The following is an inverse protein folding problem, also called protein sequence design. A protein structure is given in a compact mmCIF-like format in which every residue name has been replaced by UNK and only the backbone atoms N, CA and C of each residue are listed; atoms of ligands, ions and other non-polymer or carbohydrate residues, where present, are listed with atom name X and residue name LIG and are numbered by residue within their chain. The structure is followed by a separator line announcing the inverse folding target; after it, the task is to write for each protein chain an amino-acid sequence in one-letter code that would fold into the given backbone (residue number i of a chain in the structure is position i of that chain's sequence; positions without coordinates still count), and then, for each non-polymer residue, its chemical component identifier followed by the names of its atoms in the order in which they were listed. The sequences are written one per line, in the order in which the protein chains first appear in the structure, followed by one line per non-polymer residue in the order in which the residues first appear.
data_IF_357768487943
#
_entry.id   IF_357768487943
#
_cell.length_a   1.000
_cell.length_b   1.000
_cell.length_c   1.000
_cell.angle_alpha   90.00
_cell.angle_beta   90.00
_cell.angle_gamma   90.00
#
_symmetry.space_group_name_H-M   'P 1'
#
loop_
_entity.id
_entity.type
_entity.pdbx_description
1 polymer ?
#
# COMPACT_ATOMS: atom_id res chain seq x y z
N UNK A 1 -46.52 15.42 -21.17
CA UNK A 1 -44.59 15.07 -21.53
C UNK A 1 -45.41 13.70 -22.46
N UNK A 2 -45.20 14.01 -23.72
CA UNK A 2 -46.08 13.49 -25.05
C UNK A 2 -45.58 11.59 -25.09
N UNK A 3 -46.12 10.81 -24.73
CA UNK A 3 -46.21 8.96 -25.12
C UNK A 3 -44.92 8.43 -25.91
N UNK A 4 -44.37 9.48 -27.16
CA UNK A 4 -43.18 9.17 -27.31
C UNK A 4 -41.42 9.36 -26.43
N UNK A 5 -41.49 10.56 -25.85
CA UNK A 5 -40.58 10.74 -25.01
C UNK A 5 -40.78 9.70 -24.18
N UNK A 6 -41.46 9.38 -23.16
CA UNK A 6 -41.33 8.11 -22.45
C UNK A 6 -40.94 7.12 -22.83
N UNK A 7 -41.21 6.64 -24.56
CA UNK A 7 -40.99 5.34 -24.70
C UNK A 7 -39.60 5.34 -25.04
N UNK A 8 -38.90 6.39 -25.38
CA UNK A 8 -37.41 6.39 -25.82
C UNK A 8 -36.99 6.44 -24.51
N UNK A 9 -37.12 7.26 -23.19
CA UNK A 9 -36.54 7.37 -21.78
C UNK A 9 -36.53 6.38 -21.29
N UNK A 10 -37.92 5.12 -21.40
CA UNK A 10 -37.78 3.75 -21.06
C UNK A 10 -36.58 3.14 -21.63
N UNK A 11 -36.81 3.19 -23.49
CA UNK A 11 -35.52 2.47 -23.69
C UNK A 11 -33.85 2.67 -23.57
N UNK A 12 -33.99 4.69 -22.82
CA UNK A 12 -32.52 4.39 -22.35
C UNK A 12 -32.33 3.63 -21.10
N UNK A 13 -33.37 3.65 -20.66
CA UNK A 13 -33.40 3.36 -19.01
C UNK A 13 -32.57 1.83 -19.11
N UNK A 14 -33.62 1.15 -19.94
CA UNK A 14 -33.57 -0.35 -19.89
C UNK A 14 -32.26 -0.93 -20.75
N UNK A 15 -31.82 0.01 -21.78
CA UNK A 15 -30.27 -0.03 -22.42
C UNK A 15 -29.21 0.04 -21.22
N UNK A 16 -29.37 1.23 -20.04
CA UNK A 16 -28.72 1.33 -19.51
C UNK A 16 -28.36 -0.14 -18.28
N UNK A 17 -29.48 -0.84 -17.87
CA UNK A 17 -29.80 -1.41 -16.64
C UNK A 17 -28.75 -3.20 -17.04
N UNK A 18 -29.30 -3.17 -18.70
CA UNK A 18 -28.96 -4.09 -19.30
C UNK A 18 -27.08 -4.23 -19.54
N UNK A 19 -26.28 -2.82 -19.98
CA UNK A 19 -24.87 -1.96 -19.45
C UNK A 19 -24.72 -2.89 -18.41
N UNK A 20 -25.22 -2.69 -17.41
CA UNK A 20 -24.91 -2.54 -15.99
C UNK A 20 -25.01 -3.67 -15.74
N UNK A 21 -25.89 -4.46 -15.67
CA UNK A 21 -25.74 -6.36 -15.45
C UNK A 21 -24.90 -6.94 -16.35
N UNK A 22 -24.46 -6.31 -17.28
CA UNK A 22 -23.03 -7.21 -18.53
C UNK A 22 -21.95 -6.64 -17.84
N UNK A 23 -21.46 -5.49 -17.22
CA UNK A 23 -20.16 -4.91 -16.59
C UNK A 23 -20.51 -5.52 -14.72
N UNK A 24 -21.32 -6.04 -14.47
CA UNK A 24 -21.22 -6.42 -13.39
C UNK A 24 -21.49 -7.67 -13.18
N UNK A 25 -21.44 -8.72 -14.55
CA UNK A 25 -21.16 -10.04 -14.66
C UNK A 25 -20.00 -10.35 -14.14
N UNK A 26 -19.72 -11.77 -13.50
CA UNK A 26 -18.81 -12.33 -12.91
C UNK A 26 -18.93 -13.61 -13.61
N UNK A 27 -17.76 -13.65 -14.61
CA UNK A 27 -17.63 -14.18 -15.71
C UNK A 27 -16.28 -15.82 -15.36
N UNK A 28 -16.26 -15.78 -13.76
CA UNK A 28 -15.02 -16.95 -13.69
C UNK A 28 -16.23 -17.56 -12.12
N UNK A 29 -16.07 -18.94 -12.03
CA UNK A 29 -16.59 -20.06 -11.01
C UNK A 29 -16.02 -20.01 -10.01
N UNK A 30 -14.40 -20.00 -9.93
CA UNK A 30 -13.63 -19.39 -8.72
C UNK A 30 -12.34 -18.17 -8.94
N UNK A 31 -12.15 -18.32 -8.20
CA UNK A 31 -10.65 -18.01 -7.72
C UNK A 31 -9.23 -18.84 -7.19
N UNK A 32 -8.21 -19.39 -7.54
CA UNK A 32 -6.98 -20.51 -7.09
C UNK A 32 -5.79 -19.09 -6.80
N UNK A 33 -5.45 -19.09 -5.71
CA UNK A 33 -4.18 -18.69 -5.45
C UNK A 33 -2.85 -19.14 -4.59
N UNK A 34 -1.59 -19.15 -5.19
CA UNK A 34 -0.62 -19.75 -4.89
C UNK A 34 0.51 -18.45 -3.98
N UNK A 35 1.11 -18.55 -2.91
CA UNK A 35 2.59 -17.90 -2.73
C UNK A 35 3.23 -18.82 -3.45
N UNK A 36 4.01 -17.49 -3.65
CA UNK A 36 5.13 -17.62 -4.55
C UNK A 36 6.61 -17.52 -3.65
N UNK A 37 7.58 -17.86 -4.62
CA UNK A 37 8.97 -17.92 -4.12
C UNK A 37 9.48 -17.22 -4.67
N UNK A 38 9.42 -16.89 -6.75
CA UNK A 38 10.00 -16.08 -7.24
C UNK A 38 8.91 -16.45 -8.57
N UNK A 39 8.75 -15.71 -9.41
CA UNK A 39 7.89 -15.09 -10.61
C UNK A 39 8.53 -16.84 -11.34
N UNK A 40 6.81 -17.01 -11.96
CA UNK A 40 6.60 -18.69 -11.97
C UNK A 40 6.81 -19.97 -11.04
N UNK A 41 7.48 -19.42 -9.95
CA UNK A 41 7.85 -20.65 -8.95
C UNK A 41 7.14 -20.53 -7.67
N UNK A 42 5.77 -21.65 -7.32
CA UNK A 42 4.84 -21.08 -6.23
C UNK A 42 5.34 -21.82 -4.98
N UNK A 43 5.27 -21.98 -3.75
CA UNK A 43 5.45 -22.80 -2.92
C UNK A 43 4.34 -23.64 -2.94
N UNK A 44 5.51 -24.87 -2.84
CA UNK A 44 4.46 -25.85 -2.71
C UNK A 44 3.37 -26.32 -1.77
N UNK A 45 2.23 -26.68 -2.05
CA UNK A 45 1.27 -27.19 -1.27
C UNK A 45 0.20 -25.57 -0.79
N UNK A 46 0.80 -24.53 -0.88
CA UNK A 46 0.24 -22.82 -0.70
C UNK A 46 -0.79 -22.60 -1.12
N UNK A 47 -1.66 -23.78 -2.46
CA UNK A 47 -2.82 -23.37 -2.92
C UNK A 47 -3.89 -23.42 -2.59
N UNK A 48 -4.78 -22.37 -2.36
CA UNK A 48 -6.11 -21.92 -1.80
C UNK A 48 -7.33 -22.01 -3.00
N UNK A 49 -8.06 -22.62 -3.20
CA UNK A 49 -9.59 -22.20 -4.15
C UNK A 49 -10.88 -21.63 -3.35
N UNK A 50 -11.21 -20.30 -3.67
CA UNK A 50 -12.39 -19.89 -3.41
C UNK A 50 -13.28 -20.26 -4.72
N UNK A 51 -14.31 -20.76 -4.16
CA UNK A 51 -15.53 -20.69 -5.08
C UNK A 51 -16.77 -20.53 -4.96
N UNK A 52 -16.69 -19.42 -3.35
CA UNK A 52 -18.06 -18.95 -3.12
C UNK A 52 -17.83 -17.18 -3.84
N UNK A 53 -18.99 -16.94 -4.28
CA UNK A 53 -19.59 -15.82 -5.21
C UNK A 53 -18.60 -14.46 -4.85
N UNK A 54 -18.74 -13.98 -3.48
CA UNK A 54 -18.01 -12.52 -3.13
C UNK A 54 -16.71 -12.58 -3.10
N UNK A 55 -15.57 -13.66 -3.15
CA UNK A 55 -14.63 -13.70 -2.88
C UNK A 55 -13.90 -13.61 -4.28
N UNK A 56 -15.02 -14.41 -5.30
CA UNK A 56 -14.30 -14.61 -6.76
C UNK A 56 -14.73 -13.17 -7.07
N UNK A 57 -15.70 -12.49 -6.90
CA UNK A 57 -16.33 -10.78 -7.67
C UNK A 57 -14.74 -10.34 -6.62
N UNK A 58 -14.21 -10.31 -5.60
CA UNK A 58 -13.77 -9.64 -4.93
C UNK A 58 -12.15 -9.98 -5.40
N UNK A 59 -11.94 -10.98 -6.20
CA UNK A 59 -10.27 -11.24 -6.84
C UNK A 59 -11.08 -10.37 -8.56
N UNK A 60 -11.71 -10.65 -8.96
CA UNK A 60 -11.92 -10.55 -10.37
C UNK A 60 -12.58 -8.63 -10.45
N UNK A 61 -12.86 -8.21 -9.63
CA UNK A 61 -13.36 -6.99 -9.64
C UNK A 61 -11.59 -5.63 -9.02
N UNK A 62 -10.73 -6.40 -8.43
CA UNK A 62 -9.44 -5.66 -8.15
C UNK A 62 -8.31 -5.85 -9.24
N UNK A 63 -9.05 -7.03 -10.08
CA UNK A 63 -8.28 -6.88 -11.35
C UNK A 63 -8.55 -5.95 -12.78
N UNK A 64 -10.40 -6.29 -12.81
CA UNK A 64 -10.66 -5.45 -13.58
C UNK A 64 -10.96 -4.59 -13.77
N UNK A 65 -11.01 -3.54 -12.15
CA UNK A 65 -10.88 -1.93 -12.07
C UNK A 65 -8.83 -1.50 -12.10
N UNK A 66 -7.91 -2.07 -11.95
CA UNK A 66 -7.11 -1.76 -12.15
C UNK A 66 -6.78 -0.77 -12.81
N UNK A 67 -6.02 0.29 -12.18
CA UNK A 67 -5.26 1.20 -13.20
C UNK A 67 -3.88 1.15 -13.37
N UNK A 68 -3.94 0.53 -14.45
CA UNK A 68 -2.40 1.08 -15.36
C UNK A 68 -1.56 1.84 -14.98
N UNK A 69 -0.19 1.40 -14.33
CA UNK A 69 1.17 1.93 -14.05
C UNK A 69 1.78 2.85 -15.15
N UNK A 70 2.20 4.43 -15.13
CA UNK A 70 3.26 4.51 -16.46
C UNK A 70 4.41 4.08 -16.43
N UNK A 71 5.19 3.75 -17.23
CA UNK A 71 6.36 3.29 -17.25
C UNK A 71 6.78 2.20 -17.04
N UNK A 72 8.11 1.26 -17.37
CA UNK A 72 8.42 0.13 -16.68
C UNK A 72 8.71 0.25 -15.21
N UNK A 73 8.25 -0.82 -14.67
CA UNK A 73 9.07 -0.76 -13.19
C UNK A 73 9.96 -2.05 -13.16
N UNK A 74 11.20 -2.09 -12.57
CA UNK A 74 11.51 -3.20 -11.30
C UNK A 74 10.79 -3.75 -10.57
N UNK A 75 10.17 -4.68 -10.24
CA UNK A 75 10.28 -5.23 -9.14
C UNK A 75 10.60 -6.59 -8.71
N UNK A 76 10.34 -6.67 -7.27
CA UNK A 76 10.56 -7.82 -6.61
C UNK A 76 9.53 -9.19 -6.53
N UNK A 77 9.97 -10.48 -6.58
CA UNK A 77 9.06 -11.21 -6.99
C UNK A 77 7.52 -11.30 -5.86
N UNK A 78 6.58 -11.40 -6.58
CA UNK A 78 5.00 -11.49 -5.81
C UNK A 78 5.45 -12.43 -4.94
N UNK A 79 4.48 -11.94 -3.84
CA UNK A 79 3.85 -12.97 -2.50
C UNK A 79 3.15 -13.85 -3.00
N UNK A 80 2.30 -13.48 -3.77
CA UNK A 80 0.94 -14.36 -4.74
C UNK A 80 1.09 -14.51 -6.47
N UNK A 81 0.36 -15.37 -6.80
CA UNK A 81 -0.17 -15.54 -7.45
C UNK A 81 -1.95 -16.28 -7.73
N UNK A 82 -2.68 -15.12 -9.15
CA UNK A 82 -3.92 -15.59 -8.55
C UNK A 82 -3.98 -16.23 -10.09
N UNK A 83 -5.06 -17.18 -9.95
CA UNK A 83 -5.39 -17.55 -11.45
C UNK A 83 -7.10 -17.37 -11.40
N UNK A 84 -7.71 -16.83 -12.52
CA UNK A 84 -9.05 -16.18 -12.93
C UNK A 84 -9.61 -17.23 -14.29
N UNK A 85 -9.93 -18.10 -14.38
CA UNK A 85 -10.34 -19.08 -15.51
C UNK A 85 -9.24 -19.09 -15.76
N UNK A 86 -8.86 -19.11 -17.29
CA UNK A 86 -8.08 -19.33 -18.04
C UNK A 86 -6.19 -18.06 -17.89
N UNK A 87 -6.52 -17.17 -17.12
CA UNK A 87 -5.51 -15.99 -16.58
C UNK A 87 -5.07 -16.34 -15.70
N UNK A 88 -3.66 -15.82 -15.30
CA UNK A 88 -2.70 -15.83 -14.32
C UNK A 88 -2.37 -14.35 -13.99
N UNK A 89 -2.63 -14.01 -12.34
CA UNK A 89 -1.92 -12.43 -12.51
C UNK A 89 -1.17 -12.68 -10.85
N UNK A 90 0.45 -11.94 -11.03
CA UNK A 90 1.10 -11.70 -10.16
C UNK A 90 0.71 -10.69 -9.15
N UNK A 91 0.45 -10.81 -7.77
CA UNK A 91 -0.75 -10.13 -6.67
C UNK A 91 0.39 -9.58 -5.68
N UNK A 92 0.98 -8.03 -5.65
CA UNK A 92 0.99 -7.47 -4.35
C UNK A 92 0.21 -7.08 -3.77
N UNK A 93 0.33 -7.06 -2.03
CA UNK A 93 -0.87 -7.26 -1.36
C UNK A 93 0.27 -6.62 0.30
N UNK A 94 0.47 -5.18 0.29
CA UNK A 94 0.86 -5.19 1.37
C UNK A 94 -0.24 -5.17 2.99
N UNK A 95 0.45 -5.69 3.65
CA UNK A 95 0.58 -5.68 4.76
C UNK A 95 0.11 -4.71 5.61
N UNK A 96 0.71 -3.80 5.39
CA UNK A 96 1.00 -2.11 6.18
C UNK A 96 0.39 -1.06 5.10
N UNK A 97 0.64 -1.20 4.39
CA UNK A 97 -0.07 -0.06 3.25
C UNK A 97 -1.19 -0.72 2.57
N UNK A 98 -2.18 -0.19 2.71
CA UNK A 98 -3.45 -0.34 1.74
C UNK A 98 -3.31 -0.22 -0.14
N UNK A 99 -2.17 -0.39 -0.18
CA UNK A 99 -1.62 -0.52 -1.26
C UNK A 99 -1.56 -1.93 -1.92
N UNK A 100 -2.64 -2.22 -3.01
CA UNK A 100 -2.26 -3.06 -4.06
C UNK A 100 -1.94 -3.30 -5.16
N UNK A 101 -1.06 -3.89 -5.74
CA UNK A 101 -0.85 -3.82 -7.18
C UNK A 101 -0.91 -5.39 -7.58
N UNK A 102 -0.85 -5.60 -9.00
CA UNK A 102 -1.15 -6.72 -9.69
C UNK A 102 -0.22 -6.44 -11.41
N UNK A 103 0.26 -8.11 -11.74
CA UNK A 103 0.69 -7.75 -13.02
C UNK A 103 -0.06 -9.12 -13.86
N UNK A 104 -0.39 -8.58 -15.04
CA UNK A 104 -0.56 -10.37 -15.92
C UNK A 104 0.67 -11.06 -15.75
N UNK A 105 0.53 -12.16 -16.15
CA UNK A 105 1.59 -13.56 -16.52
C UNK A 105 1.89 -12.85 -17.63
N UNK A 106 1.58 -12.27 -18.97
CA UNK A 106 2.02 -12.10 -19.89
C UNK A 106 2.24 -10.66 -20.01
N UNK A 107 2.50 -9.77 -18.67
CA UNK A 107 2.94 -8.63 -18.48
C UNK A 107 4.58 -8.49 -18.20
N UNK A 108 5.10 -9.78 -17.90
CA UNK A 108 6.40 -9.57 -17.06
C UNK A 108 6.99 -9.22 -17.99
N UNK A 109 7.31 -9.41 -19.21
CA UNK A 109 8.59 -9.11 -20.25
C UNK A 109 8.22 -7.43 -20.32
N UNK A 110 6.77 -6.60 -20.30
CA UNK A 110 6.79 -5.75 -20.67
C UNK A 110 7.07 -4.77 -19.43
N UNK A 111 6.70 -5.42 -18.67
CA UNK A 111 7.04 -4.53 -16.85
C UNK A 111 5.45 -4.06 -16.50
N UNK A 112 4.56 -4.56 -17.26
CA UNK A 112 3.39 -3.36 -17.26
C UNK A 112 2.92 -3.89 -15.62
N UNK A 113 2.96 -2.68 -14.68
CA UNK A 113 2.18 -3.29 -13.05
C UNK A 113 0.74 -1.83 -13.62
N UNK A 114 -0.07 -2.56 -12.26
CA UNK A 114 -1.59 -1.98 -12.49
C UNK A 114 -1.69 -2.16 -10.71
N UNK A 115 -2.01 -0.82 -10.14
CA UNK A 115 -2.77 -0.53 -9.15
C UNK A 115 -4.13 -0.70 -9.04
N UNK A 116 -4.37 -1.28 -7.71
CA UNK A 116 -5.47 -1.81 -7.35
C UNK A 116 -6.00 -0.74 -6.40
N UNK A 117 -7.28 -0.39 -6.25
CA UNK A 117 -8.34 0.51 -5.39
C UNK A 117 -7.76 0.16 -4.22
N UNK A 118 -7.71 1.00 -3.20
CA UNK A 118 -7.84 0.54 -1.70
C UNK A 118 -9.23 -0.15 -1.02
N UNK A 119 -10.28 -0.11 -1.57
CA UNK A 119 -11.39 -0.39 -1.46
C UNK A 119 -11.36 -1.46 -1.41
N UNK A 120 -10.51 -2.56 -2.52
CA UNK A 120 -10.16 -4.14 -3.12
C UNK A 120 -9.33 -4.57 -2.44
N UNK A 121 -8.16 -3.81 -1.97
CA UNK A 121 -7.11 -3.61 -1.37
C UNK A 121 -7.32 -4.27 -0.30
N UNK A 122 -7.93 -4.18 0.62
CA UNK A 122 -8.66 -4.11 2.20
C UNK A 122 -9.22 -5.62 2.17
N UNK A 123 -10.05 -5.55 0.95
CA UNK A 123 -10.79 -7.10 0.70
C UNK A 123 -9.77 -8.61 0.71
N UNK A 124 -9.18 -7.99 -0.52
CA UNK A 124 -8.12 -9.29 -0.95
C UNK A 124 -7.42 -9.15 0.55
N UNK A 125 -6.69 -8.35 1.00
CA UNK A 125 -5.76 -8.69 2.46
C UNK A 125 -6.82 -9.64 3.45
N UNK A 126 -7.84 -9.10 3.69
CA UNK A 126 -8.78 -9.98 4.42
C UNK A 126 -8.27 -11.44 3.84
N UNK A 127 -9.13 -11.83 2.58
CA UNK A 127 -8.98 -12.75 2.33
C UNK A 127 -7.68 -13.84 2.59
N UNK A 128 -6.56 -12.50 2.06
CA UNK A 128 -5.44 -13.24 2.07
C UNK A 128 -4.72 -14.00 3.72
N UNK A 129 -5.05 -12.97 4.70
CA UNK A 129 -4.58 -13.45 5.72
C UNK A 129 -5.71 -14.38 6.46
N UNK A 130 -6.82 -14.69 6.11
CA UNK A 130 -7.41 -15.91 6.39
C UNK A 130 -6.78 -16.86 6.11
N UNK A 131 -6.59 -17.22 4.68
CA UNK A 131 -5.91 -18.55 3.50
C UNK A 131 -4.48 -18.56 4.62
N UNK A 132 -3.57 -17.18 4.70
CA UNK A 132 -2.34 -17.40 5.36
C UNK A 132 -1.85 -16.84 6.67
N UNK A 133 -2.98 -17.53 7.85
CA UNK A 133 -2.27 -16.39 9.06
C UNK A 133 -1.10 -16.51 9.49
N UNK A 134 -0.64 -14.93 9.70
CA UNK A 134 0.89 -15.40 10.52
C UNK A 134 1.76 -16.49 11.17
N UNK A 135 2.24 -16.62 11.07
CA UNK A 135 2.72 -18.12 11.78
C UNK A 135 2.50 -19.41 10.71
N UNK A 136 2.16 -19.17 9.79
CA UNK A 136 1.98 -20.73 9.43
C UNK A 136 3.34 -21.65 9.35
N UNK A 137 3.90 -22.29 9.52
CA UNK A 137 5.30 -23.10 9.01
C UNK A 137 4.66 -24.66 8.26
N UNK A 138 4.97 -24.35 7.13
CA UNK A 138 5.24 -25.31 6.13
C UNK A 138 4.55 -26.60 7.18
N UNK A 139 3.13 -27.55 6.68
CA UNK A 139 2.63 -28.78 6.95
C UNK A 139 3.76 -30.11 6.49
N UNK A 140 4.60 -30.52 6.96
CA UNK A 140 5.24 -31.89 6.07
C UNK A 140 4.33 -32.52 5.76
N UNK A 141 4.88 -33.03 4.38
CA UNK A 141 4.61 -34.18 3.73
C UNK A 141 2.96 -34.52 3.50
N UNK A 142 2.29 -33.92 3.59
CA UNK A 142 0.21 -34.40 3.68
C UNK A 142 0.17 -32.96 2.57
N UNK A 143 -0.43 -33.64 0.96
CA UNK A 143 -1.41 -33.48 0.25
C UNK A 143 -2.62 -32.41 1.26
N UNK A 144 -2.63 -31.56 1.12
CA UNK A 144 -3.72 -31.04 1.84
C UNK A 144 -5.28 -31.14 1.06
N UNK A 145 -5.87 -31.44 1.27
CA UNK A 145 -7.67 -31.49 0.72
C UNK A 145 -7.72 -30.29 0.60
N UNK A 146 -8.43 -30.09 -0.70
CA UNK A 146 -9.38 -28.81 -0.99
C UNK A 146 -9.88 -27.92 0.40
N UNK A 147 -9.19 -27.24 1.00
CA UNK A 147 -10.03 -26.41 1.83
C UNK A 147 -11.00 -24.92 1.20
N UNK A 148 -12.29 -25.79 0.94
CA UNK A 148 -13.46 -25.37 0.50
C UNK A 148 -14.00 -24.37 1.95
N UNK A 149 -13.01 -23.34 2.18
CA UNK A 149 -14.12 -21.90 2.94
C UNK A 149 -15.20 -21.53 2.75
N UNK A 150 -16.04 -21.93 3.30
CA UNK A 150 -17.49 -21.43 2.99
C UNK A 150 -17.12 -20.07 4.10
N UNK A 151 -17.32 -18.88 3.69
CA UNK A 151 -18.08 -17.78 4.53
C UNK A 151 -18.97 -17.61 5.30
N UNK A 152 -19.33 -16.77 6.51
CA UNK A 152 -20.23 -16.10 6.91
C UNK A 152 -20.27 -14.69 6.52
N UNK A 153 -21.31 -14.16 5.88
CA UNK A 153 -21.27 -12.75 5.51
C UNK A 153 -21.01 -11.71 6.31
N UNK A 154 -20.20 -11.16 5.41
CA UNK A 154 -19.26 -9.45 6.31
C UNK A 154 -20.75 -8.75 6.09
N UNK A 155 -21.27 -8.85 7.30
CA UNK A 155 -22.15 -7.43 7.42
C UNK A 155 -21.60 -6.33 8.18
N UNK A 156 -21.53 -5.08 7.56
CA UNK A 156 -21.06 -3.76 8.23
C UNK A 156 -22.84 -3.04 8.54
N UNK A 157 -21.77 -2.79 10.09
CA UNK A 157 -23.08 -2.11 10.72
C UNK A 157 -22.66 -1.59 11.81
N UNK A 158 -22.31 -0.14 11.59
CA UNK A 158 -21.43 1.06 12.53
C UNK A 158 -23.03 1.22 13.94
N UNK A 159 -22.46 0.82 15.26
CA UNK A 159 -22.58 1.29 16.17
C UNK A 159 -21.97 1.43 17.50
N UNK A 160 -22.13 1.94 18.61
CA UNK A 160 -20.87 2.70 19.35
C UNK A 160 -21.12 2.32 20.87
N UNK A 161 -19.69 1.29 21.55
CA UNK A 161 -19.59 0.86 22.73
C UNK A 161 -20.25 1.46 23.49
N UNK A 162 -20.40 1.15 24.53
CA UNK A 162 -20.93 1.54 26.18
C UNK A 162 -20.14 0.89 27.08
N UNK A 163 -18.95 1.18 28.29
CA UNK A 163 -18.20 0.88 29.31
C UNK A 163 -19.03 -0.28 29.83
N UNK A 164 -18.36 -1.61 30.55
CA UNK A 164 -18.98 -2.35 31.35
C UNK A 164 -17.96 -2.89 32.37
N UNK A 165 -18.32 -2.44 33.94
CA UNK A 165 -17.60 -2.17 35.10
C UNK A 165 -16.86 -3.71 35.41
N UNK A 166 -16.02 -4.01 36.05
CA UNK A 166 -15.95 -5.08 37.07
C UNK A 166 -16.88 -5.24 37.92
N UNK A 167 -17.56 -6.69 38.54
CA UNK A 167 -16.76 -6.89 39.94
C UNK A 167 -16.27 -8.11 40.18
N UNK A 168 -14.96 -8.90 41.66
CA UNK A 168 -14.89 -9.29 41.99
C UNK A 168 -15.83 -9.79 43.00
N UNK A 169 -16.08 -10.78 43.59
CA UNK A 169 -15.45 -11.60 44.66
C UNK A 169 -15.24 -12.80 44.82
N UNK A 170 -13.75 -12.92 45.10
CA UNK A 170 -13.50 -14.10 46.50
C UNK A 170 -14.12 -14.99 47.05
N UNK A 171 -13.95 -16.26 47.45
CA UNK A 171 -12.44 -16.76 47.91
C UNK A 171 -12.75 -18.49 48.45
N UNK A 172 -11.99 -18.91 49.19
CA UNK A 172 -11.98 -20.19 49.85
C UNK A 172 -11.15 -21.48 48.55
N UNK A 173 -10.66 -22.02 48.68
CA UNK A 173 -9.68 -22.34 50.41
C UNK A 173 -9.27 -23.63 49.96
N UNK A 174 -7.77 -24.17 50.41
CA UNK A 174 -7.12 -25.53 50.83
C UNK A 174 -6.24 -26.44 50.00
N UNK A 175 -5.14 -27.13 50.52
CA UNK A 175 -3.88 -26.48 50.59
C UNK A 175 -2.78 -27.74 49.78
N UNK A 176 -1.37 -27.15 49.51
CA UNK A 176 -0.38 -28.15 50.27
C UNK A 176 0.23 -29.16 49.04
N UNK A 177 1.44 -29.61 48.89
CA UNK A 177 2.93 -28.43 49.05
C UNK A 177 3.53 -29.25 47.46
N UNK A 178 4.59 -28.65 47.87
CA UNK A 178 5.99 -28.92 47.38
C UNK A 178 7.15 -28.08 46.94
N UNK A 179 8.22 -27.90 47.79
CA UNK A 179 9.13 -27.40 47.65
C UNK A 179 10.12 -28.38 46.95
N UNK A 180 10.84 -27.77 45.68
CA UNK A 180 12.10 -27.88 45.15
C UNK A 180 12.75 -27.52 44.17
N UNK A 181 13.98 -26.31 45.06
CA UNK A 181 14.49 -25.76 43.85
C UNK A 181 16.41 -26.41 43.38
N UNK A 182 16.47 -26.43 42.33
CA UNK A 182 17.78 -26.79 41.92
C UNK A 182 18.61 -25.55 41.23
N UNK A 183 19.30 -25.50 41.64
CA UNK A 183 20.78 -24.02 41.94
C UNK A 183 21.15 -24.11 40.58
N UNK A 184 21.68 -22.55 40.05
CA UNK A 184 22.14 -21.89 38.79
C UNK A 184 23.15 -22.72 37.85
N UNK A 185 22.83 -22.77 36.58
CA UNK A 185 23.92 -23.28 35.38
C UNK A 185 24.42 -22.24 34.95
N UNK A 186 25.54 -22.33 34.83
CA UNK A 186 26.87 -21.06 34.44
C UNK A 186 26.61 -20.59 33.35
N UNK A 187 27.15 -19.36 33.02
CA UNK A 187 27.42 -18.66 32.32
C UNK A 187 28.06 -19.16 30.54
N UNK A 188 26.77 -19.16 29.85
CA UNK A 188 27.82 -19.33 28.42
C UNK A 188 27.06 -17.99 27.90
N UNK A 189 28.03 -17.59 26.93
CA UNK A 189 27.57 -15.86 26.45
C UNK A 189 26.51 -15.75 25.47
N UNK A 190 25.71 -15.71 25.64
CA UNK A 190 24.50 -15.24 24.15
C UNK A 190 24.77 -14.13 23.58
N UNK A 191 26.23 -14.90 22.24
CA UNK A 191 26.27 -13.90 21.46
C UNK A 191 25.07 -13.13 20.71
N UNK A 192 24.39 -12.42 20.98
CA UNK A 192 23.14 -11.89 20.24
C UNK A 192 23.73 -11.29 18.95
N UNK A 193 23.75 -11.28 17.58
CA UNK A 193 24.33 -10.37 16.97
C UNK A 193 23.68 -9.47 17.42
N UNK A 194 24.40 -8.06 17.87
CA UNK A 194 23.43 -6.37 17.83
C UNK A 194 23.93 -6.44 16.33
N UNK A 195 23.23 -6.12 15.79
CA UNK A 195 22.44 -5.48 14.58
C UNK A 195 22.90 -4.24 15.25
N UNK A 196 23.96 -3.68 14.88
CA UNK A 196 24.56 -2.55 14.84
C UNK A 196 23.53 -1.43 14.26
N UNK A 197 22.59 -0.52 14.46
CA UNK A 197 21.82 0.12 14.12
C UNK A 197 22.36 1.03 13.68
N UNK A 198 22.53 0.71 12.01
CA UNK A 198 23.43 1.39 11.12
C UNK A 198 22.70 3.02 11.41
N UNK A 199 23.19 4.11 11.82
CA UNK A 199 22.68 5.59 11.92
C UNK A 199 22.75 6.13 10.44
N UNK A 200 21.30 5.71 9.71
CA UNK A 200 20.73 6.03 8.51
C UNK A 200 20.75 7.67 8.46
N UNK A 201 21.69 8.43 8.63
CA UNK A 201 22.19 9.96 8.51
C UNK A 201 21.26 10.10 6.95
N UNK A 202 20.58 10.92 6.83
CA UNK A 202 20.12 12.01 5.65
C UNK A 202 21.03 12.90 5.21
N UNK A 203 21.59 12.88 3.54
CA UNK A 203 22.39 13.47 2.68
C UNK A 203 21.79 14.27 1.99
N UNK A 204 22.22 15.61 2.09
CA UNK A 204 21.33 16.79 1.68
C UNK A 204 21.81 17.33 0.16
N UNK A 205 20.75 18.08 -0.53
CA UNK A 205 21.41 18.48 -1.99
C UNK A 205 22.17 19.78 -1.20
N UNK A 206 23.50 20.15 -2.14
CA UNK A 206 24.12 21.14 -1.75
C UNK A 206 23.55 22.12 -2.77
N UNK A 207 22.74 23.01 -1.43
CA UNK A 207 22.48 24.45 -2.56
C UNK A 207 22.78 25.48 -3.46
N UNK A 208 24.04 25.23 -2.76
CA UNK A 208 25.07 26.01 -3.45
C UNK A 208 25.45 25.77 -5.10
N UNK A 209 25.46 24.26 -5.06
CA UNK A 209 25.70 24.30 -6.69
C UNK A 209 24.30 25.09 -7.44
N UNK A 210 23.15 25.23 -7.08
CA UNK A 210 22.44 25.67 -8.15
C UNK A 210 22.05 27.13 -8.31
N UNK A 211 21.46 27.82 -8.96
CA UNK A 211 21.36 28.95 -9.42
C UNK A 211 20.57 29.57 -8.31
N UNK A 212 20.16 31.12 -8.40
CA UNK A 212 19.46 31.82 -7.17
C UNK A 212 17.90 31.42 -7.43
N UNK A 213 17.48 30.85 -8.65
CA UNK A 213 15.60 31.13 -9.08
C UNK A 213 15.52 29.42 -8.10
N UNK A 214 16.31 28.66 -8.19
CA UNK A 214 16.51 26.99 -7.88
C UNK A 214 16.38 26.74 -6.85
N UNK A 215 17.60 27.37 -6.19
CA UNK A 215 18.14 27.40 -4.63
C UNK A 215 16.78 27.04 -3.28
N UNK A 216 15.54 28.22 -3.95
CA UNK A 216 14.68 27.54 -2.72
C UNK A 216 13.85 26.57 -2.82
N UNK A 217 14.20 26.06 -4.10
CA UNK A 217 12.93 24.99 -4.31
C UNK A 217 14.19 23.37 -3.42
N UNK A 218 15.56 23.59 -4.21
CA UNK A 218 16.12 22.38 -3.05
C UNK A 218 16.64 22.81 -1.57
N UNK A 219 16.08 24.03 -0.88
CA UNK A 219 15.96 24.28 0.49
C UNK A 219 14.62 23.72 0.45
N UNK A 220 13.70 23.86 -0.41
CA UNK A 220 12.27 22.77 0.14
C UNK A 220 12.57 21.72 0.33
N UNK A 221 12.94 20.88 -0.84
CA UNK A 221 13.55 19.77 -0.48
C UNK A 221 13.87 18.85 0.57
N UNK A 222 15.33 19.48 1.18
CA UNK A 222 16.00 19.25 1.70
C UNK A 222 15.39 19.61 3.30
N UNK A 223 14.37 20.57 3.11
CA UNK A 223 13.38 20.80 4.35
C UNK A 223 12.37 19.34 5.09
N UNK A 224 12.03 19.08 3.53
CA UNK A 224 11.04 18.10 3.82
C UNK A 224 11.69 16.80 3.86
N UNK A 225 13.07 16.21 3.92
CA UNK A 225 13.98 15.39 4.18
C UNK A 225 14.42 15.08 5.19
N UNK A 226 14.74 16.34 6.18
CA UNK A 226 14.47 17.05 7.41
C UNK A 226 13.60 16.71 8.39
N UNK A 227 12.80 17.19 7.97
CA UNK A 227 11.66 16.78 8.87
C UNK A 227 10.76 15.49 8.99
N UNK A 228 11.00 14.61 7.86
CA UNK A 228 10.75 13.36 7.69
C UNK A 228 11.82 12.74 8.71
N UNK A 229 12.88 13.00 9.03
CA UNK A 229 13.84 12.37 9.86
C UNK A 229 13.87 12.47 11.34
N UNK A 230 13.51 14.13 11.65
CA UNK A 230 12.95 14.92 12.60
C UNK A 230 11.76 14.23 13.56
N UNK A 231 10.79 13.31 12.38
CA UNK A 231 9.62 13.59 12.63
C UNK A 231 8.46 14.95 13.08
N UNK A 232 9.09 15.79 12.39
CA UNK A 232 8.01 16.73 12.22
C UNK A 232 7.45 16.79 11.43
N UNK A 233 5.86 16.20 11.61
CA UNK A 233 4.43 16.29 10.92
C UNK A 233 4.31 17.70 10.67
N UNK A 234 3.71 18.53 11.54
CA UNK A 234 3.41 20.37 11.62
C UNK A 234 4.32 20.59 10.13
N UNK A 235 5.27 20.68 10.36
CA UNK A 235 6.20 21.62 9.74
C UNK A 235 6.72 20.84 8.62
N UNK A 236 6.66 19.59 8.52
CA UNK A 236 6.48 19.09 6.97
C UNK A 236 4.92 19.49 6.22
N UNK A 237 3.92 19.29 6.76
CA UNK A 237 2.77 19.63 6.28
C UNK A 237 2.63 21.21 5.81
N UNK A 238 3.63 21.98 6.23
CA UNK A 238 3.72 23.46 6.27
C UNK A 238 4.68 23.86 4.95
N UNK A 239 5.56 23.15 4.21
CA UNK A 239 6.25 22.92 3.00
C UNK A 239 4.98 22.58 2.06
N UNK A 240 3.75 22.44 1.65
CA UNK A 240 2.73 22.15 1.08
C UNK A 240 2.36 22.85 0.52
N UNK A 241 1.65 23.43 -0.68
CA UNK A 241 0.07 24.00 -1.00
C UNK A 241 -0.85 23.68 -0.34
N UNK A 242 -1.77 24.44 0.03
CA UNK A 242 -3.41 24.44 0.55
C UNK A 242 -3.49 23.12 0.40
N UNK A 243 -3.92 22.37 -1.22
CA UNK A 243 -4.58 21.30 -1.88
C UNK A 243 -3.60 20.44 -1.00
N UNK A 244 -2.19 20.55 -1.39
CA UNK A 244 -1.47 19.24 -1.23
C UNK A 244 -1.41 18.81 0.14
N UNK A 245 -1.60 19.99 0.89
CA UNK A 245 -1.73 20.05 2.32
C UNK A 245 -2.74 18.72 3.23
N UNK A 246 -3.74 19.26 2.80
CA UNK A 246 -5.12 19.10 2.78
C UNK A 246 -5.27 17.84 2.42
N UNK A 247 -4.70 16.68 1.76
CA UNK A 247 -4.91 15.82 1.11
C UNK A 247 -3.80 14.79 2.22
N UNK A 248 -2.52 15.23 2.37
CA UNK A 248 -1.80 14.46 3.44
C UNK A 248 -1.86 14.76 4.86
N UNK A 249 -2.91 15.75 5.32
CA UNK A 249 -3.36 15.95 7.01
C UNK A 249 -4.12 14.48 7.19
N UNK A 250 -5.07 14.04 6.25
CA UNK A 250 -6.05 12.96 6.60
C UNK A 250 -5.05 11.51 6.94
N UNK A 251 -3.69 11.38 6.32
CA UNK A 251 -2.73 10.83 6.61
C UNK A 251 -2.14 10.00 8.28
N UNK A 252 -2.15 11.35 8.68
CA UNK A 252 -2.09 11.60 10.63
C UNK A 252 -0.23 11.24 10.70
N UNK A 253 0.45 10.50 9.67
CA UNK A 253 1.99 10.32 9.67
C UNK A 253 2.66 9.79 8.82
N UNK A 254 4.03 10.53 9.20
CA UNK A 254 5.06 9.58 7.82
C UNK A 254 5.02 8.08 7.59
N UNK A 255 5.08 8.40 5.57
CA UNK A 255 5.58 7.16 5.54
C UNK A 255 6.52 6.44 5.92
N UNK A 256 6.15 5.33 6.35
CA UNK A 256 6.99 4.41 7.45
C UNK A 256 8.82 3.99 6.93
N UNK A 257 9.32 5.20 5.97
CA UNK A 257 10.38 5.31 5.50
C UNK A 257 11.12 6.74 5.69
N UNK A 258 12.45 6.97 6.15
CA UNK A 258 12.90 8.50 5.67
C UNK A 258 14.00 8.21 4.30
N UNK A 259 14.02 9.53 3.69
CA UNK A 259 15.38 9.29 2.83
C UNK A 259 16.20 9.15 3.19
N UNK A 260 17.54 8.46 2.87
CA UNK A 260 19.19 8.67 3.64
C UNK A 260 19.82 9.40 2.39
N UNK A 261 19.59 9.26 1.00
CA UNK A 261 20.71 10.24 -0.06
C UNK A 261 19.69 10.32 -1.36
N UNK A 262 20.16 11.46 -1.84
CA UNK A 262 19.01 12.36 -2.85
C UNK A 262 20.05 12.86 -3.75
N UNK A 263 19.71 13.12 -5.07
CA UNK A 263 20.32 13.63 -5.86
C UNK A 263 19.70 14.18 -7.00
N UNK A 264 20.19 15.71 -7.94
CA UNK A 264 18.72 15.99 -8.64
C UNK A 264 19.52 15.08 -10.43
N UNK A 265 18.39 14.67 -10.86
CA UNK A 265 18.39 13.67 -12.27
C UNK A 265 19.17 14.23 -13.62
N UNK A 266 18.01 15.48 -13.49
CA UNK A 266 18.16 16.02 -14.96
C UNK A 266 17.57 17.93 -14.45
N UNK A 267 18.09 18.49 -15.01
CA UNK A 267 18.24 19.94 -15.14
C UNK A 267 16.12 20.46 -14.71
N UNK A 268 16.35 21.72 -13.34
CA UNK A 268 15.51 21.95 -13.09
C UNK A 268 14.56 22.79 -13.72
N UNK A 269 12.91 22.48 -14.08
CA UNK A 269 12.37 23.08 -15.01
C UNK A 269 11.72 24.11 -14.69
N UNK A 270 11.26 25.49 -14.65
CA UNK A 270 10.91 26.39 -14.16
C UNK A 270 10.40 27.09 -15.16
N UNK A 271 8.93 27.05 -14.81
CA UNK A 271 8.23 27.57 -16.00
C UNK A 271 6.75 28.90 -15.58
N UNK A 272 6.31 29.76 -16.39
CA UNK A 272 5.55 30.75 -16.19
C UNK A 272 3.83 30.20 -16.40
N UNK A 273 3.18 30.15 -15.89
CA UNK A 273 1.94 29.74 -16.12
C UNK A 273 0.95 31.54 -15.81
N UNK A 274 -0.27 31.71 -16.37
CA UNK A 274 -1.17 32.16 -16.14
C UNK A 274 -1.20 33.34 -14.67
N UNK A 275 -1.26 32.05 -13.92
CA UNK A 275 -1.28 32.50 -12.42
C UNK A 275 -0.80 32.44 -11.83
N UNK A 276 0.63 31.80 -11.80
CA UNK A 276 1.48 31.34 -10.86
C UNK A 276 2.67 30.97 -11.75
N UNK A 277 3.67 30.33 -10.77
CA UNK A 277 5.13 30.00 -11.58
C UNK A 277 5.15 28.67 -10.91
N UNK A 278 5.46 27.70 -11.65
CA UNK A 278 5.75 26.14 -11.53
C UNK A 278 6.87 25.91 -11.92
N UNK A 279 7.73 24.71 -10.93
CA UNK A 279 8.89 24.30 -10.94
C UNK A 279 8.53 22.55 -10.62
N UNK A 280 9.63 21.75 -11.68
CA UNK A 280 8.98 20.36 -11.37
C UNK A 280 11.13 20.14 -11.69
N UNK A 281 11.35 19.30 -10.52
CA UNK A 281 12.32 18.53 -10.13
C UNK A 281 12.53 16.74 -10.05
N UNK A 282 13.50 16.74 -10.64
CA UNK A 282 13.62 14.82 -10.60
C UNK A 282 14.26 14.67 -10.29
N UNK A 283 14.52 13.58 -9.04
CA UNK A 283 15.62 13.04 -8.17
C UNK A 283 15.78 11.69 -7.84
N UNK A 284 16.88 11.21 -7.89
CA UNK A 284 17.00 10.27 -7.78
C UNK A 284 17.15 9.96 -5.56
N UNK A 285 16.14 8.89 -4.96
CA UNK A 285 16.07 9.13 -3.84
C UNK A 285 16.42 7.85 -2.85
N UNK A 286 17.57 7.20 -2.55
CA UNK A 286 17.74 6.63 -1.82
C UNK A 286 16.79 5.93 -0.19
N UNK A 287 16.30 5.40 0.25
CA UNK A 287 15.61 5.34 1.83
C UNK A 287 16.26 4.17 2.66
N UNK A 288 15.60 4.66 3.60
CA UNK A 288 16.10 3.61 4.97
C UNK A 288 16.36 2.42 4.89
N UNK A 289 15.39 1.85 4.02
CA UNK A 289 15.04 0.09 3.60
C UNK A 289 16.17 -0.15 2.60
N UNK A 290 16.67 0.47 2.12
CA UNK A 290 17.75 -0.04 0.90
C UNK A 290 16.76 0.27 -0.61
N UNK A 291 15.78 0.98 -0.47
CA UNK A 291 15.36 1.25 -1.81
C UNK A 291 15.49 2.41 -2.63
N UNK A 292 16.05 2.25 -3.44
CA UNK A 292 16.22 3.48 -4.74
C UNK A 292 15.22 3.78 -5.76
N UNK A 293 14.93 5.09 -6.25
CA UNK A 293 13.65 5.29 -7.04
C UNK A 293 13.68 6.58 -7.41
N UNK A 294 12.89 6.73 -8.94
CA UNK A 294 13.18 8.04 -9.21
C UNK A 294 12.01 9.06 -8.34
N UNK A 295 11.70 9.91 -8.19
CA UNK A 295 10.62 10.36 -7.66
C UNK A 295 10.71 12.48 -8.36
N UNK A 296 9.65 12.63 -8.44
CA UNK A 296 9.36 13.85 -9.67
C UNK A 296 8.59 14.42 -8.13
N UNK A 297 9.51 16.14 -7.79
CA UNK A 297 8.56 17.10 -7.07
C UNK A 297 8.13 17.60 -8.39
N UNK A 298 6.87 18.04 -7.48
CA UNK A 298 6.91 19.71 -8.37
C UNK A 298 5.88 20.68 -6.99
N UNK A 299 6.32 21.79 -7.37
CA UNK A 299 6.53 23.36 -6.86
C UNK A 299 5.47 24.09 -7.42
N UNK A 300 4.78 25.10 -6.45
CA UNK A 300 3.92 26.31 -7.23
C UNK A 300 4.60 27.53 -6.19
N UNK A 301 4.22 28.64 -7.12
CA UNK A 301 4.77 29.76 -6.11
C UNK A 301 3.78 30.96 -7.37
N UNK A 302 2.86 32.09 -6.37
CA UNK A 302 2.13 32.59 -6.65
C UNK A 302 3.04 33.97 -7.40
N UNK A 303 2.22 34.53 -7.88
CA UNK A 303 2.54 36.24 -8.78
C UNK A 303 2.40 37.29 -8.21
N UNK A 304 1.97 37.16 -7.04
CA UNK A 304 1.82 38.33 -5.98
C UNK A 304 3.89 38.18 -4.98
N UNK A 305 3.98 39.99 -4.99
CA UNK A 305 5.14 39.97 -4.43
C UNK A 305 4.84 39.78 -2.88
N UNK A 306 6.55 38.81 -2.34
CA UNK A 306 6.27 37.94 -1.24
C UNK A 306 5.97 36.67 -1.25
N UNK A 307 5.06 36.23 -2.90
CA UNK A 307 4.53 34.42 -2.55
C UNK A 307 6.01 33.62 -2.71
N UNK A 308 5.45 32.65 -1.71
CA UNK A 308 6.91 31.74 -1.43
C UNK A 308 6.82 30.42 -2.31
N UNK A 309 7.74 29.79 -2.76
CA UNK A 309 8.00 28.45 -3.50
C UNK A 309 6.83 27.16 -2.08
N UNK A 310 5.67 26.65 -2.64
CA UNK A 310 5.27 25.86 -2.08
C UNK A 310 5.50 24.20 -2.26
N UNK A 311 5.64 22.71 -2.01
CA UNK A 311 5.70 21.92 -2.65
C UNK A 311 3.94 20.92 -3.00
N UNK A 312 3.92 21.08 -4.73
CA UNK A 312 2.42 20.91 -5.15
C UNK A 312 2.28 19.62 -5.29
N UNK A 313 3.18 18.64 -5.39
CA UNK A 313 3.18 17.23 -5.34
C UNK A 313 4.83 16.74 -5.42
N UNK A 314 4.75 15.41 -4.69
CA UNK A 314 5.57 14.39 -5.02
C UNK A 314 5.04 13.28 -5.32
N UNK A 315 5.86 12.86 -6.52
CA UNK A 315 5.21 11.36 -7.00
C UNK A 315 6.33 10.40 -7.33
#
# INVERSE_FOLDING_TARGET
MSKRRYMVALGIVVAAAAILLFLFRVSVDQAVVMRMVSFEESEPNSQVVWKDQESVRTFEYAIRFGKKMAGKVDIAAPPYSVTLGKKTYYLWISDQTERGSFMKAEDITAGKLYTIKKSYTKKLQALLKQAYPEGYSKPTGEIPEERNIDLPALEGGLEPNPPSESPTPAAEGLPSPYTESPAPVPDLPSTSPNAEAESFAPAYLDASSFTEEERPLIKLINLRITYMHESKWDEFLDLYTDSARKAREGSGSFNGFTITSINVVENISIREQKSLFEAVVQVEETRNNGDAGSTMYVFQKGKEKGAAWRIADVD
#
